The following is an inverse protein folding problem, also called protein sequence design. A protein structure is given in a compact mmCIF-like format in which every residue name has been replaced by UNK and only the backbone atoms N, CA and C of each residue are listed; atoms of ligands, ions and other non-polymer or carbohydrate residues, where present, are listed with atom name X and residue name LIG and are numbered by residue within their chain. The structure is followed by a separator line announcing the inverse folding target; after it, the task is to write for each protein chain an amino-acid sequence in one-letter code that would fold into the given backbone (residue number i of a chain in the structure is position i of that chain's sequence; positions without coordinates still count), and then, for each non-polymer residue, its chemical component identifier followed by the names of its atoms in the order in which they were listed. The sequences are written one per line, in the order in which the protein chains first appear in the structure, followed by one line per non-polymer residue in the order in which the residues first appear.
data_IF_150415788941
#
_entry.id   IF_150415788941
#
_cell.length_a   1.000
_cell.length_b   1.000
_cell.length_c   1.000
_cell.angle_alpha   90.00
_cell.angle_beta   90.00
_cell.angle_gamma   90.00
#
_symmetry.space_group_name_H-M   'P 1'
#
loop_
_entity.id
_entity.type
_entity.pdbx_description
1 polymer ?
#
# COMPACT_ATOMS: atom_id res chain seq x y z
N UNK A 1 21.00 -14.66 -7.43
CA UNK A 1 20.37 -14.82 -7.07
C UNK A 1 18.86 -14.09 -6.95
N UNK A 2 17.81 -14.37 -7.38
CA UNK A 2 16.69 -14.20 -7.03
C UNK A 2 15.91 -13.92 -6.55
N UNK A 3 15.23 -12.77 -5.72
CA UNK A 3 13.91 -12.94 -4.73
C UNK A 3 12.63 -12.94 -5.66
N UNK A 4 11.76 -13.04 -4.84
CA UNK A 4 10.34 -12.94 -5.15
C UNK A 4 9.41 -12.40 -4.03
N UNK A 5 9.20 -11.42 -4.13
CA UNK A 5 8.20 -10.43 -3.00
C UNK A 5 6.87 -10.22 -3.52
N UNK A 6 5.80 -10.12 -2.70
CA UNK A 6 4.53 -9.17 -3.19
C UNK A 6 4.47 -7.91 -2.63
N UNK A 7 3.52 -6.88 -2.96
CA UNK A 7 2.91 -6.21 -2.26
C UNK A 7 2.12 -5.57 -2.59
N UNK A 8 1.01 -6.02 -1.15
CA UNK A 8 -0.61 -6.14 -1.14
C UNK A 8 -0.99 -4.57 -0.77
N UNK A 9 -1.17 -3.77 -1.86
CA UNK A 9 -1.92 -2.59 -1.56
C UNK A 9 -3.72 -2.33 -1.28
N UNK A 10 -3.95 -1.40 -0.16
CA UNK A 10 -5.21 -1.08 0.24
C UNK A 10 -5.86 -0.29 -0.40
N UNK A 11 -6.85 0.30 0.14
CA UNK A 11 -7.26 1.66 -0.42
C UNK A 11 -6.32 2.83 -0.90
N UNK A 12 -6.27 2.53 -2.27
CA UNK A 12 -4.72 3.85 -2.78
C UNK A 12 -5.73 4.66 -3.70
N UNK A 13 -5.27 5.90 -3.23
CA UNK A 13 -5.92 7.15 -3.92
C UNK A 13 -5.49 7.10 -5.42
N UNK A 14 -6.60 6.92 -6.21
CA UNK A 14 -6.52 7.24 -7.42
C UNK A 14 -7.26 8.04 -8.57
N UNK A 15 -7.41 8.32 -9.73
CA UNK A 15 -8.54 9.08 -11.02
C UNK A 15 -9.99 8.60 -10.38
N UNK A 16 -9.75 7.47 -10.21
CA UNK A 16 -11.10 6.31 -10.17
C UNK A 16 -11.44 7.09 -8.60
N UNK A 17 -10.91 6.50 -7.71
CA UNK A 17 -10.93 6.87 -6.23
C UNK A 17 -11.20 8.62 -5.87
N UNK A 18 -10.45 9.33 -6.78
CA UNK A 18 -10.64 11.19 -6.45
C UNK A 18 -11.99 10.99 -7.07
N UNK A 19 -12.73 10.67 -7.83
CA UNK A 19 -14.36 11.16 -8.66
C UNK A 19 -15.54 10.61 -7.55
N UNK A 20 -15.06 9.38 -6.76
CA UNK A 20 -15.94 9.63 -5.38
C UNK A 20 -16.59 10.29 -4.65
N UNK A 21 -17.12 10.88 -4.05
CA UNK A 21 -18.37 11.79 -3.12
C UNK A 21 -17.07 11.82 -2.16
N UNK A 22 -16.81 12.66 -1.41
CA UNK A 22 -16.00 12.83 -0.54
C UNK A 22 -16.94 12.11 0.67
N UNK A 23 -18.02 12.37 0.97
CA UNK A 23 -18.27 11.75 1.96
C UNK A 23 -18.13 10.16 1.95
N UNK A 24 -18.10 9.26 0.60
CA UNK A 24 -17.71 8.12 0.36
C UNK A 24 -16.15 8.02 0.59
N UNK A 25 -15.46 8.53 0.00
CA UNK A 25 -13.85 8.60 0.38
C UNK A 25 -13.78 8.70 2.27
N UNK A 26 -14.37 9.55 2.69
CA UNK A 26 -14.08 9.71 4.08
C UNK A 26 -14.57 8.68 4.99
N UNK A 27 -15.88 8.09 4.79
CA UNK A 27 -16.24 6.70 5.08
C UNK A 27 -15.21 5.81 5.21
N UNK A 28 -14.77 5.15 3.57
CA UNK A 28 -13.96 4.52 3.72
C UNK A 28 -12.57 4.97 4.36
N UNK A 29 -12.28 5.58 4.96
CA UNK A 29 -11.02 6.10 5.04
C UNK A 29 -11.06 5.55 6.94
N UNK A 30 -12.17 5.76 7.01
CA UNK A 30 -12.50 5.29 8.93
C UNK A 30 -11.99 3.91 9.29
N UNK A 31 -12.18 3.01 8.53
CA UNK A 31 -11.25 1.52 8.57
C UNK A 31 -10.03 1.47 8.47
N UNK A 32 -9.37 2.46 8.30
CA UNK A 32 -7.94 2.50 8.18
C UNK A 32 -7.12 3.07 9.19
N UNK A 33 -6.58 2.35 10.24
CA UNK A 33 -5.80 2.72 11.35
C UNK A 33 -4.73 4.14 10.89
N UNK A 34 -4.42 4.26 9.80
CA UNK A 34 -3.38 5.54 9.21
C UNK A 34 -4.18 6.88 9.22
N UNK A 35 -5.37 6.37 8.96
CA UNK A 35 -6.53 7.95 9.05
C UNK A 35 -6.21 8.20 8.04
N UNK A 36 -6.03 7.73 6.56
CA UNK A 36 -6.08 8.40 5.52
C UNK A 36 -6.38 6.93 4.39
N UNK A 37 -6.60 7.08 3.02
CA UNK A 37 -6.25 6.38 1.69
C UNK A 37 -4.72 6.82 1.48
N UNK A 38 -3.68 5.54 0.89
CA UNK A 38 -2.97 5.79 0.60
C UNK A 38 -2.31 6.37 -0.76
N UNK A 39 -1.32 6.55 -1.25
CA UNK A 39 -0.79 7.55 -2.25
C UNK A 39 -0.17 6.33 -3.49
N UNK A 40 -0.31 6.10 -4.84
CA UNK A 40 0.78 5.68 -4.88
C UNK A 40 2.00 5.41 -4.97
N UNK A 41 2.49 6.99 -4.25
CA UNK A 41 4.04 6.90 -3.39
C UNK A 41 4.37 5.76 -2.50
N UNK A 42 3.36 5.58 -1.84
CA UNK A 42 3.73 4.32 -0.75
C UNK A 42 3.15 2.84 -1.48
N UNK A 43 2.72 2.57 -2.31
CA UNK A 43 3.03 1.55 -3.16
C UNK A 43 4.64 1.35 -3.48
N UNK A 44 4.75 2.33 -3.97
CA UNK A 44 5.91 2.52 -4.84
C UNK A 44 7.35 2.31 -4.44
N UNK A 45 7.13 3.31 -3.02
CA UNK A 45 8.52 2.71 -1.28
C UNK A 45 8.40 1.59 -1.34
N UNK A 46 7.21 0.73 -1.17
CA UNK A 46 7.20 -0.99 -0.79
C UNK A 46 7.79 -1.50 -1.92
N UNK A 47 7.71 -1.19 -2.50
CA UNK A 47 8.06 -1.87 -3.86
C UNK A 47 9.73 -1.78 -4.13
N UNK A 48 10.70 -0.62 -3.69
CA UNK A 48 11.25 -0.19 -4.12
C UNK A 48 12.53 -0.66 -2.44
N UNK A 49 11.31 -0.89 -1.12
CA UNK A 49 12.60 -1.77 -0.52
C UNK A 49 12.55 -2.77 -0.71
N UNK A 50 11.87 -4.10 -1.65
CA UNK A 50 12.16 -4.67 -1.94
C UNK A 50 13.21 -4.89 -3.15
N UNK A 51 13.29 -4.07 -3.71
CA UNK A 51 13.71 -4.07 -5.18
C UNK A 51 15.31 -3.74 -4.39
N UNK A 52 15.67 -2.92 -3.63
CA UNK A 52 17.15 -2.66 -2.53
C UNK A 52 17.77 -3.76 -2.97
N UNK A 53 19.02 -3.47 -2.84
CA UNK A 53 20.33 -4.37 -2.58
C UNK A 53 20.29 -4.77 -1.22
N UNK A 54 19.86 -3.66 -0.12
CA UNK A 54 19.84 -4.29 1.45
C UNK A 54 18.88 -4.89 1.46
N UNK A 55 17.66 -5.51 0.57
CA UNK A 55 16.97 -6.55 1.17
C UNK A 55 16.89 -7.75 0.42
N UNK A 56 18.57 -8.42 0.06
CA UNK A 56 18.76 -9.32 -0.91
C UNK A 56 18.73 -10.98 0.15
N UNK A 57 18.12 -10.85 1.20
CA UNK A 57 18.04 -11.27 2.11
C UNK A 57 16.31 -12.20 2.49
N UNK A 58 15.63 -11.26 2.06
CA UNK A 58 14.12 -10.76 1.63
C UNK A 58 13.53 -11.91 0.29
N UNK A 59 12.81 -12.42 0.73
CA UNK A 59 12.06 -13.50 -0.19
C UNK A 59 10.56 -14.18 -0.07
N UNK A 60 10.10 -14.65 -0.29
CA UNK A 60 8.58 -15.07 0.16
C UNK A 60 7.89 -14.20 0.68
N UNK A 61 7.77 -12.83 1.09
CA UNK A 61 7.04 -12.15 1.68
C UNK A 61 6.43 -11.35 0.97
N UNK A 62 5.06 -11.10 1.49
CA UNK A 62 4.14 -9.92 1.47
C UNK A 62 4.06 -8.87 2.60
N UNK A 63 4.14 -8.09 1.55
CA UNK A 63 4.05 -6.97 2.41
C UNK A 63 2.94 -6.06 2.16
N UNK A 64 1.60 -5.52 3.02
CA UNK A 64 0.38 -4.83 3.29
C UNK A 64 0.78 -3.73 3.27
N UNK A 65 0.33 -2.64 2.29
CA UNK A 65 0.82 -1.26 2.26
C UNK A 65 -0.60 -0.56 2.19
N UNK A 66 -1.16 -0.93 2.87
CA UNK A 66 -2.84 -0.76 3.52
C UNK A 66 -2.83 0.17 4.55
N UNK A 67 -2.01 1.04 5.26
CA UNK A 67 -2.09 1.60 6.36
C UNK A 67 -2.89 0.92 7.32
N UNK A 68 -2.52 -0.67 7.61
CA UNK A 68 -3.34 -1.08 8.90
C UNK A 68 -5.15 -1.67 8.66
N UNK A 69 -5.17 -1.43 7.50
CA UNK A 69 -6.20 -2.05 6.99
C UNK A 69 -6.85 -3.55 7.33
N UNK A 70 -5.58 -4.32 6.88
CA UNK A 70 -5.92 -5.43 7.33
C UNK A 70 -5.59 -6.17 8.75
N UNK A 71 -5.15 -5.51 9.37
CA UNK A 71 -4.66 -5.98 10.71
C UNK A 71 -6.04 -6.59 11.45
#
# INVERSE_FOLDING_TARGET
NVTVNAVAPGFIETDMTAALPEAVRAEMAKGIPAGRAGQPEDVANAVAFFAAEQSSYLTGQVLCADGGMAM
#
